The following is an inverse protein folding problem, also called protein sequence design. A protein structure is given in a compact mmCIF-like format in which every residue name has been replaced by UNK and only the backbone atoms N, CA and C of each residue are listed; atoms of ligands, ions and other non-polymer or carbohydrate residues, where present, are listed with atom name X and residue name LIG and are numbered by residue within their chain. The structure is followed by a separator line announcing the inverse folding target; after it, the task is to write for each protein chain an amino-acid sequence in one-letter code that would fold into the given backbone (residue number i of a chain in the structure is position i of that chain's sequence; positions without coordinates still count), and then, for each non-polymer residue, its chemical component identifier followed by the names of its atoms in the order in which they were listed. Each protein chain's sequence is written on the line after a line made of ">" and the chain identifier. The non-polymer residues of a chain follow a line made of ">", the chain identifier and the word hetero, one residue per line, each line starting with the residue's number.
data_IF_724584991828
#
_entry.id   IF_724584991828
#
_cell.length_a   1.000
_cell.length_b   1.000
_cell.length_c   1.000
_cell.angle_alpha   90.00
_cell.angle_beta   90.00
_cell.angle_gamma   90.00
#
_symmetry.space_group_name_H-M   'P 1'
#
loop_
_entity.id
_entity.type
_entity.pdbx_description
1 polymer ?
#
# COMPACT_ATOMS: atom_id res chain seq x y z
N UNK A 1 25.12 -3.37 5.85
CA UNK A 1 24.60 -4.06 4.29
C UNK A 1 23.40 -3.06 4.67
N UNK A 2 23.20 -2.64 3.02
CA UNK A 2 21.93 -1.82 2.93
C UNK A 2 20.99 -2.71 2.65
N UNK A 3 19.56 -2.14 3.36
CA UNK A 3 18.73 -3.27 3.17
C UNK A 3 18.23 -3.22 1.95
N UNK A 4 18.23 -4.02 0.67
CA UNK A 4 17.14 -3.73 -0.64
C UNK A 4 16.24 -3.85 -0.01
N UNK A 5 15.62 -3.68 -1.73
CA UNK A 5 13.83 -3.28 -1.56
C UNK A 5 13.60 -4.60 -1.90
N UNK A 6 14.18 -5.74 -2.27
CA UNK A 6 13.28 -7.36 -1.32
C UNK A 6 13.18 -7.33 -0.39
N UNK A 7 14.70 -7.32 0.62
CA UNK A 7 14.23 -7.20 1.73
C UNK A 7 13.30 -6.69 2.49
N UNK A 8 12.61 -5.56 1.71
CA UNK A 8 11.80 -4.36 2.46
C UNK A 8 10.32 -4.90 2.26
N UNK A 9 9.96 -5.31 0.70
CA UNK A 9 9.24 -5.90 0.45
C UNK A 9 8.76 -7.19 1.26
N UNK A 10 9.45 -7.83 1.38
CA UNK A 10 9.78 -9.08 2.43
C UNK A 10 8.88 -8.92 4.08
N UNK A 11 9.53 -8.12 4.29
CA UNK A 11 9.29 -7.46 5.24
C UNK A 11 7.82 -6.82 5.33
N UNK A 12 7.37 -6.51 4.72
CA UNK A 12 5.88 -5.81 4.65
C UNK A 12 5.06 -7.03 4.29
N UNK A 13 5.50 -8.22 3.76
CA UNK A 13 4.44 -8.90 3.26
C UNK A 13 4.50 -9.73 4.87
N UNK A 14 5.59 -9.91 5.27
CA UNK A 14 5.96 -11.00 6.57
C UNK A 14 4.18 -10.35 7.95
N UNK A 15 4.39 -8.72 7.77
CA UNK A 15 3.84 -7.85 9.40
C UNK A 15 2.43 -8.13 8.45
N UNK A 16 1.86 -7.64 7.32
CA UNK A 16 0.74 -7.49 7.08
C UNK A 16 -0.47 -8.93 6.69
N UNK A 17 0.55 -9.92 6.64
CA UNK A 17 -0.36 -11.04 5.74
C UNK A 17 0.14 -12.42 7.18
N UNK A 18 -0.63 -13.56 7.11
CA UNK A 18 -0.78 -14.39 8.11
C UNK A 18 0.40 -15.22 7.49
N UNK A 19 0.78 -16.59 8.44
CA UNK A 19 1.94 -17.08 7.67
C UNK A 19 1.44 -18.27 6.87
N UNK A 20 0.87 -18.88 7.24
CA UNK A 20 0.66 -20.04 6.55
C UNK A 20 -0.24 -20.03 5.36
N UNK A 21 -1.11 -18.95 5.14
CA UNK A 21 -1.55 -18.68 3.64
C UNK A 21 -1.12 -17.16 3.05
N UNK A 22 -0.32 -16.71 3.76
CA UNK A 22 0.24 -15.12 2.98
C UNK A 22 0.34 -14.68 1.73
N UNK A 23 1.00 -15.82 0.86
CA UNK A 23 0.85 -15.96 -0.86
C UNK A 23 -0.24 -15.60 -1.37
N UNK A 24 -1.52 -16.68 -0.98
CA UNK A 24 -3.06 -16.75 -1.37
C UNK A 24 -3.80 -14.79 -0.52
N UNK A 25 -3.47 -14.66 0.18
CA UNK A 25 -4.10 -13.41 0.78
C UNK A 25 -3.08 -12.23 -0.08
N UNK A 26 -2.18 -12.66 -0.53
CA UNK A 26 -1.32 -11.27 -1.32
C UNK A 26 -2.22 -11.19 -2.29
N UNK A 27 -2.83 -12.54 -3.22
CA UNK A 27 -3.47 -12.42 -4.60
C UNK A 27 -4.90 -12.07 -4.57
N UNK A 28 -5.69 -12.22 -3.45
CA UNK A 28 -6.82 -11.86 -2.96
C UNK A 28 -6.91 -10.27 -2.53
N UNK A 29 -5.52 -9.73 -2.02
CA UNK A 29 -5.58 -8.26 -1.63
C UNK A 29 -4.94 -7.85 -2.78
N UNK A 30 -4.22 -8.03 -3.60
CA UNK A 30 -3.26 -7.46 -4.93
C UNK A 30 -3.94 -7.82 -6.27
N UNK A 31 -4.65 -8.73 -6.20
CA UNK A 31 -4.71 -9.55 -7.85
C UNK A 31 -3.50 -9.76 -8.79
N UNK A 32 -2.77 -10.02 -7.88
CA UNK A 32 -1.26 -10.15 -8.51
C UNK A 32 -1.02 -12.18 -8.15
N UNK A 33 -1.23 -12.70 -9.06
CA UNK A 33 -0.88 -14.10 -9.36
C UNK A 33 0.11 -14.79 -7.96
N UNK A 34 -0.21 -15.42 -6.84
CA UNK A 34 0.05 -16.40 -5.94
C UNK A 34 1.72 -16.48 -5.89
N UNK A 35 1.61 -17.01 -7.14
CA UNK A 35 2.81 -17.62 -7.75
C UNK A 35 4.42 -16.51 -7.77
N UNK A 36 3.46 -15.30 -8.75
CA UNK A 36 4.39 -14.18 -8.69
C UNK A 36 4.88 -13.63 -7.35
N UNK A 37 3.79 -13.96 -6.21
CA UNK A 37 4.30 -13.59 -4.67
C UNK A 37 5.41 -14.35 -4.46
N UNK A 38 5.44 -16.24 -4.69
CA UNK A 38 6.32 -16.93 -4.39
C UNK A 38 7.84 -16.68 -4.50
N UNK A 39 7.89 -16.53 -5.68
CA UNK A 39 9.10 -15.94 -6.44
C UNK A 39 9.82 -15.16 -5.71
N UNK A 40 9.04 -14.02 -5.77
CA UNK A 40 9.49 -12.92 -4.34
C UNK A 40 9.83 -12.82 -2.87
N UNK A 41 9.10 -13.91 -2.68
CA UNK A 41 9.43 -14.60 -1.13
C UNK A 41 10.18 -15.60 -1.02
N UNK A 42 10.41 -16.47 -2.41
CA UNK A 42 11.50 -17.46 -2.21
C UNK A 42 13.06 -16.47 -3.08
N UNK A 43 12.93 -15.24 -3.63
CA UNK A 43 14.17 -14.52 -3.99
C UNK A 43 14.41 -14.63 -5.27
N UNK A 44 13.80 -15.92 -5.95
CA UNK A 44 14.29 -16.31 -7.16
C UNK A 44 14.04 -14.79 -8.19
N UNK A 45 12.93 -13.97 -7.63
CA UNK A 45 12.82 -12.54 -8.75
C UNK A 45 13.05 -11.20 -7.66
N UNK A 46 13.25 -10.28 -8.29
CA UNK A 46 12.69 -8.89 -7.42
C UNK A 46 11.07 -8.77 -7.86
N UNK A 47 11.00 -8.07 -6.52
CA UNK A 47 9.90 -7.19 -6.89
C UNK A 47 9.78 -6.22 -8.07
N UNK A 48 8.71 -6.68 -8.78
CA UNK A 48 8.10 -5.32 -10.37
C UNK A 48 7.98 -4.46 -9.58
N UNK A 49 7.79 -2.90 -10.44
CA UNK A 49 7.07 -2.32 -10.08
C UNK A 49 5.63 -2.41 -9.61
N UNK A 50 5.02 -2.95 -10.55
CA UNK A 50 3.73 -3.40 -10.41
C UNK A 50 3.19 -3.99 -9.18
N UNK A 51 4.28 -5.22 -8.58
CA UNK A 51 4.24 -5.66 -6.87
C UNK A 51 4.42 -4.87 -6.05
N UNK A 52 5.09 -3.44 -6.29
CA UNK A 52 5.42 -2.40 -5.51
C UNK A 52 4.37 -1.68 -4.99
N UNK A 53 4.26 -1.19 -6.41
CA UNK A 53 2.57 -0.42 -6.61
C UNK A 53 1.59 -1.03 -5.46
N UNK A 54 1.28 -2.32 -6.00
CA UNK A 54 0.26 -3.08 -5.22
C UNK A 54 -0.08 -3.15 -4.20
N UNK A 55 1.56 -3.36 -3.32
CA UNK A 55 1.57 -3.22 -1.78
C UNK A 55 1.59 -1.74 -1.42
N UNK A 56 2.15 -0.60 -1.88
CA UNK A 56 2.18 0.66 -1.32
C UNK A 56 0.32 1.22 -1.53
N UNK A 57 -0.19 0.77 -2.30
CA UNK A 57 -1.97 0.69 -2.39
C UNK A 57 -2.84 0.69 -1.37
N UNK A 58 -2.40 -0.86 -1.21
CA UNK A 58 -2.43 -1.40 -0.28
C UNK A 58 -2.04 -1.37 1.52
N UNK A 59 -1.51 -0.76 1.71
CA UNK A 59 -0.54 -0.48 2.64
C UNK A 59 0.46 0.79 2.56
N UNK A 60 -0.12 1.69 2.49
CA UNK A 60 0.10 3.04 1.69
C UNK A 60 1.07 3.81 3.21
N UNK A 61 0.99 3.40 4.34
CA UNK A 61 1.98 3.67 5.76
C UNK A 61 3.56 3.18 5.13
N UNK A 62 3.26 2.31 4.45
CA UNK A 62 4.66 1.60 4.26
C UNK A 62 5.35 1.71 2.53
N UNK A 63 4.43 2.28 1.95
CA UNK A 63 4.76 2.96 0.51
C UNK A 63 6.24 3.95 0.69
N UNK A 64 6.64 4.68 1.41
CA UNK A 64 7.72 5.83 1.18
C UNK A 64 8.77 4.62 1.82
N UNK A 65 8.65 3.89 2.64
CA UNK A 65 9.98 2.74 3.47
C UNK A 65 10.22 1.74 2.34
N UNK A 66 9.38 1.42 1.57
CA UNK A 66 9.55 0.21 0.48
C UNK A 66 10.15 0.56 -0.52
N UNK A 67 9.77 1.95 -0.95
CA UNK A 67 10.57 2.50 -2.19
C UNK A 67 12.17 3.47 -1.40
N UNK A 68 12.09 3.72 -0.08
CA UNK A 68 13.45 4.57 -0.36
C UNK A 68 14.43 3.68 0.92
N UNK A 69 14.12 3.16 2.03
CA UNK A 69 14.08 2.37 3.31
C UNK A 69 14.39 3.69 4.40
N UNK A 70 13.87 4.61 4.01
CA UNK A 70 13.86 6.08 5.42
C UNK A 70 11.85 5.83 5.74
N UNK A 71 12.18 6.10 6.87
CA UNK A 71 10.66 6.78 7.69
C UNK A 71 10.71 8.21 7.68
N UNK A 72 9.49 8.55 7.34
CA UNK A 72 8.77 9.61 7.98
C UNK A 72 7.64 9.93 8.62
N UNK A 73 7.89 9.78 10.44
CA UNK A 73 6.56 9.18 11.20
C UNK A 73 5.85 10.13 10.88
N UNK A 74 5.80 11.54 10.92
CA UNK A 74 5.05 12.55 11.41
C UNK A 74 4.06 12.73 9.65
N UNK A 75 4.57 12.57 9.11
CA UNK A 75 3.52 12.50 7.56
C UNK A 75 3.20 11.16 7.33
N UNK A 76 3.23 9.97 8.55
CA UNK A 76 2.47 8.51 8.72
C UNK A 76 3.03 7.67 7.54
N UNK A 77 4.23 7.82 7.48
CA UNK A 77 5.11 7.21 6.85
C UNK A 77 6.21 6.07 7.68
N UNK A 78 6.00 4.54 7.62
CA UNK A 78 5.95 4.48 9.09
C UNK A 78 6.98 2.63 8.23
N UNK A 79 7.40 1.96 9.21
CA UNK A 79 8.27 0.81 8.99
C UNK A 79 7.51 -0.21 9.60
N UNK A 80 7.16 -1.31 9.29
CA UNK A 80 6.64 -2.38 10.01
C UNK A 80 7.14 -2.83 11.21
N UNK A 81 6.87 -3.24 12.06
CA UNK A 81 7.56 -4.03 13.53
C UNK A 81 8.69 -5.17 12.70
N UNK A 82 10.04 -4.36 13.61
CA UNK A 82 11.06 -5.16 13.73
C UNK A 82 12.22 -5.44 11.95
N UNK A 83 11.21 -4.43 11.54
CA UNK A 83 11.69 -3.83 10.20
C UNK A 83 13.14 -2.76 10.70
N UNK A 84 14.53 -2.69 9.64
CA UNK A 84 15.58 -2.52 10.22
C UNK A 84 15.36 -0.86 9.78
N UNK A 85 15.61 0.35 10.34
CA UNK A 85 15.39 1.51 9.82
C UNK A 85 16.85 1.94 9.93
N UNK A 86 17.19 3.09 9.25
CA UNK A 86 18.73 4.09 9.40
C UNK A 86 18.66 4.89 10.66
N UNK A 87 18.02 4.27 11.52
CA UNK A 87 18.20 5.45 13.13
C UNK A 87 16.48 6.30 12.72
N UNK A 88 15.78 6.37 12.47
CA UNK A 88 14.35 7.02 12.25
C UNK A 88 13.61 6.06 12.98
N UNK A 89 12.56 6.90 13.81
CA UNK A 89 11.60 6.19 14.30
C UNK A 89 10.58 5.60 13.75
N UNK A 90 10.31 4.33 14.15
CA UNK A 90 9.62 3.68 13.15
C UNK A 90 7.86 3.54 12.82
N UNK A 91 7.56 4.03 13.72
CA UNK A 91 5.76 4.68 14.06
C UNK A 91 5.88 5.77 15.14
N UNK A 92 4.66 6.89 14.24
CA UNK A 92 4.48 7.65 15.05
C UNK A 92 2.51 6.67 15.02
N UNK A 93 2.07 6.56 16.25
CA UNK A 93 0.76 5.53 15.78
C UNK A 93 -0.76 6.39 15.74
N UNK A 94 -0.69 7.71 16.40
CA UNK A 94 -1.16 8.85 16.69
C UNK A 94 -1.01 9.46 14.70
N UNK A 95 -0.47 9.84 14.67
CA UNK A 95 0.06 9.77 12.98
C UNK A 95 -0.38 9.07 11.67
N UNK A 96 0.45 8.26 12.25
CA UNK A 96 0.20 6.86 11.21
C UNK A 96 -1.54 6.57 10.95
N UNK A 97 -2.51 6.33 11.94
CA UNK A 97 -4.08 6.15 12.13
C UNK A 97 -4.29 7.43 10.82
N UNK A 98 -3.70 8.24 11.61
CA UNK A 98 -4.91 9.51 10.75
C UNK A 98 -4.32 9.53 9.45
N UNK A 99 -2.61 9.57 8.91
CA UNK A 99 -2.32 9.38 7.34
C UNK A 99 -2.81 8.63 6.76
N UNK A 100 -2.93 7.13 7.90
CA UNK A 100 -3.48 5.87 6.64
C UNK A 100 -4.90 6.10 6.25
N UNK A 101 -5.72 7.12 7.10
CA UNK A 101 -7.05 7.62 6.70
C UNK A 101 -6.99 8.58 5.52
N UNK A 102 -5.99 9.31 5.90
CA UNK A 102 -5.80 10.47 4.74
C UNK A 102 -5.47 9.64 3.32
N UNK A 103 -4.41 8.67 3.32
CA UNK A 103 -4.15 7.98 2.16
C UNK A 103 -4.67 7.36 1.58
N UNK A 104 -6.00 6.63 2.42
CA UNK A 104 -7.03 5.53 1.59
C UNK A 104 -8.10 6.81 1.24
N UNK A 105 -8.39 7.47 1.79
CA UNK A 105 -9.27 8.65 0.87
C UNK A 105 -9.07 8.79 -0.22
N UNK A 106 -7.39 9.27 -0.64
CA UNK A 106 -6.67 9.99 -1.61
C UNK A 106 -6.98 8.85 -2.90
N UNK A 107 -6.45 7.37 -2.53
CA UNK A 107 -6.60 5.91 -3.12
C UNK A 107 -7.72 6.27 -3.40
N UNK A 108 -8.66 5.96 -2.88
CA UNK A 108 -10.67 5.57 -3.54
C UNK A 108 -10.69 7.19 -4.34
N UNK A 109 -10.45 8.18 -4.09
CA UNK A 109 -10.22 9.40 -5.13
C UNK A 109 -9.65 9.11 -6.25
N UNK A 110 -8.53 8.52 -6.22
CA UNK A 110 -7.52 8.32 -7.43
C UNK A 110 -8.34 7.26 -8.38
N UNK A 111 -8.19 6.04 -7.64
CA UNK A 111 -9.63 5.16 -8.15
C UNK A 111 -10.67 4.87 -8.40
N UNK A 112 -11.86 6.39 -8.21
CA UNK A 112 -12.40 6.92 -9.13
C UNK A 112 -12.25 7.71 -10.59
N UNK A 113 -11.43 8.70 -10.61
CA UNK A 113 -10.71 9.30 -11.47
C UNK A 113 -10.18 8.00 -13.12
N UNK A 114 -9.36 7.57 -12.56
CA UNK A 114 -8.43 6.10 -13.21
C UNK A 114 -9.21 4.73 -13.68
N UNK A 115 -10.13 4.77 -12.85
CA UNK A 115 -10.59 3.30 -12.65
C UNK A 115 -9.51 2.20 -12.73
N UNK A 116 -10.22 1.20 -13.23
CA UNK A 116 -9.34 -0.13 -13.48
C UNK A 116 -7.88 -0.38 -14.33
N UNK A 117 -8.12 1.09 -15.09
CA UNK A 117 -6.88 1.10 -15.80
C UNK A 117 -5.39 1.10 -14.91
N UNK A 118 -5.35 1.55 -14.24
CA UNK A 118 -3.84 1.29 -13.71
C UNK A 118 -3.82 -0.10 -13.34
N UNK A 119 -4.35 -1.62 -13.16
CA UNK A 119 -4.21 -2.54 -12.98
C UNK A 119 -4.20 -3.10 -14.19
N UNK A 120 -4.01 -2.98 -15.24
CA UNK A 120 -4.07 -3.75 -16.74
C UNK A 120 -3.29 -3.21 -17.87
N UNK A 121 -2.05 -2.23 -17.11
CA UNK A 121 -0.96 -2.16 -18.24
C UNK A 121 -0.51 -3.13 -18.66
N UNK A 122 -0.96 -3.46 -20.57
CA UNK A 122 -0.23 -4.61 -20.67
C UNK A 122 0.45 -3.28 -22.23
N UNK A 123 1.29 -2.72 -21.31
CA UNK A 123 2.22 -1.68 -22.53
C UNK A 123 3.43 -2.21 -22.99
N UNK A 124 4.08 -3.29 -22.29
CA UNK A 124 5.31 -4.28 -22.60
C UNK A 124 5.10 -5.56 -23.78
N UNK A 125 4.67 -5.35 -24.83
CA UNK A 125 4.00 -6.14 -25.79
C UNK A 125 5.26 -7.05 -25.84
N UNK A 126 5.30 -8.38 -25.31
CA UNK A 126 5.84 -9.37 -26.41
C UNK A 126 5.68 -10.97 -25.91
N UNK A 127 5.57 -11.55 -26.99
CA UNK A 127 5.23 -13.03 -26.91
C UNK A 127 3.84 -13.84 -26.66
N UNK A 128 3.60 -14.39 -27.64
CA UNK A 128 3.08 -15.72 -28.28
C UNK A 128 1.52 -15.77 -27.97
N UNK A 129 0.41 -15.93 -28.65
CA UNK A 129 -0.84 -15.73 -28.39
C UNK A 129 -1.78 -16.79 -28.15
N UNK A 130 -1.97 -17.55 -27.84
CA UNK A 130 -3.17 -18.93 -27.64
C UNK A 130 -2.92 -19.12 -26.55
N UNK A 131 -2.00 -20.20 -25.73
CA UNK A 131 -2.23 -20.06 -24.31
C UNK A 131 -2.06 -19.20 -23.38
N UNK A 132 -1.64 -17.94 -23.51
CA UNK A 132 -1.27 -16.67 -22.58
C UNK A 132 -2.37 -16.06 -22.53
N UNK A 133 -4.01 -16.41 -23.64
CA UNK A 133 -4.60 -15.66 -23.38
C UNK A 133 -5.85 -15.85 -22.61
N UNK A 134 -5.77 -17.43 -22.20
CA UNK A 134 -6.83 -17.61 -21.13
C UNK A 134 -6.32 -17.31 -19.58
N UNK A 135 -4.86 -17.78 -19.73
CA UNK A 135 -4.05 -17.35 -18.21
C UNK A 135 -4.22 -16.00 -18.31
N UNK A 136 -4.49 -15.10 -19.39
CA UNK A 136 -4.16 -13.83 -19.02
C UNK A 136 -6.08 -13.23 -18.45
N UNK A 137 -6.86 -13.89 -19.05
CA UNK A 137 -8.59 -13.73 -18.74
C UNK A 137 -8.28 -14.10 -17.68
N UNK A 138 -8.32 -15.05 -16.81
CA UNK A 138 -7.34 -15.26 -15.52
C UNK A 138 -7.51 -14.05 -14.62
N UNK A 139 -6.04 -13.92 -14.94
CA UNK A 139 -5.20 -13.01 -13.95
C UNK A 139 -5.75 -11.80 -14.22
N UNK A 140 -6.40 -11.50 -15.01
CA UNK A 140 -7.25 -10.32 -15.23
C UNK A 140 -8.69 -10.15 -14.68
N UNK A 141 -9.48 -11.47 -14.40
CA UNK A 141 -10.07 -11.57 -13.99
C UNK A 141 -10.03 -11.82 -11.96
N UNK A 142 -9.22 -12.28 -11.82
CA UNK A 142 -8.39 -11.83 -10.28
C UNK A 142 -8.21 -10.67 -10.28
N UNK A 143 -7.62 -10.06 -10.94
CA UNK A 143 -6.91 -8.40 -10.39
C UNK A 143 -8.78 -7.26 -10.61
N UNK A 144 -9.15 -7.70 -11.32
CA UNK A 144 -10.66 -7.12 -11.53
C UNK A 144 -11.35 -7.47 -9.73
N UNK A 145 -11.21 -8.98 -9.72
CA UNK A 145 -12.29 -8.80 -8.37
C UNK A 145 -11.49 -8.36 -7.26
N UNK A 146 -9.81 -8.01 -7.21
CA UNK A 146 -9.29 -7.89 -6.38
C UNK A 146 -9.57 -6.37 -6.23
N UNK A 147 -9.57 -5.44 -6.93
CA UNK A 147 -10.13 -4.19 -7.27
C UNK A 147 -11.53 -3.90 -6.43
N UNK A 148 -12.15 -4.49 -7.16
CA UNK A 148 -13.59 -4.40 -6.69
C UNK A 148 -13.73 -4.31 -5.61
N UNK A 149 -13.11 -5.87 -4.65
CA UNK A 149 -13.14 -5.90 -3.18
C UNK A 149 -12.35 -4.75 -2.44
N UNK A 150 -11.17 -4.26 -2.78
CA UNK A 150 -10.62 -3.17 -2.20
C UNK A 150 -11.36 -1.88 -2.46
N UNK A 151 -11.82 -1.68 -3.72
CA UNK A 151 -13.00 -0.10 -3.52
C UNK A 151 -14.18 -0.55 -2.66
N UNK A 152 -14.68 -1.48 -2.81
CA UNK A 152 -16.12 -1.19 -1.61
C UNK A 152 -15.28 -1.61 -0.35
N UNK A 153 -13.99 -1.55 0.24
CA UNK A 153 -13.43 -2.09 1.40
C UNK A 153 -13.56 -0.22 1.85
N UNK A 154 -13.12 0.48 0.73
CA UNK A 154 -12.84 1.92 0.70
C UNK A 154 -14.04 2.67 0.89
N UNK A 155 -14.74 2.43 0.08
CA UNK A 155 -16.21 2.85 -0.07
C UNK A 155 -17.13 2.64 1.28
N UNK A 156 -16.92 1.76 2.21
CA UNK A 156 -17.34 1.30 3.22
C UNK A 156 -16.96 2.09 4.36
N UNK A 157 -15.49 2.41 4.44
CA UNK A 157 -14.79 3.46 5.35
C UNK A 157 -15.34 4.26 5.22
N UNK A 158 -15.71 5.41 3.90
CA UNK A 158 -15.92 6.39 3.52
C UNK A 158 -17.10 6.54 2.71
N UNK A 159 -18.24 6.04 3.69
CA UNK A 159 -19.69 6.26 2.95
C UNK A 159 -20.45 7.46 2.39
N UNK A 160 -19.91 8.54 2.89
CA UNK A 160 -20.04 9.57 2.31
C UNK A 160 -19.20 9.98 0.91
N UNK A 161 -18.45 9.48 0.42
CA UNK A 161 -17.58 9.58 -0.75
C UNK A 161 -18.16 9.25 -2.23
N UNK A 162 -18.47 10.94 -2.38
CA UNK A 162 -19.12 11.14 -4.24
C UNK A 162 -18.48 11.03 -5.17
N UNK A 163 -17.73 10.15 -5.73
CA UNK A 163 -17.69 10.03 -7.27
C UNK A 163 -17.50 10.75 -8.18
N UNK A 164 -18.95 11.74 -7.93
CA UNK A 164 -19.63 12.48 -9.34
C UNK A 164 -19.41 13.67 -8.75
N UNK A 165 -18.95 13.99 -7.43
CA UNK A 165 -18.64 15.52 -6.59
C UNK A 165 -16.78 14.90 -5.57
N UNK A 166 -16.19 14.77 -6.44
CA UNK A 166 -14.61 14.45 -5.96
C UNK A 166 -13.96 15.13 -5.12
N UNK A 167 -14.74 16.44 -5.28
CA UNK A 167 -14.45 17.46 -4.21
C UNK A 167 -15.29 17.65 -3.22
N UNK A 168 -16.20 17.07 -2.57
CA UNK A 168 -17.07 17.51 -1.36
C UNK A 168 -15.86 17.27 -0.34
N UNK A 169 -15.51 18.58 -0.21
CA UNK A 169 -14.28 19.24 0.66
C UNK A 169 -14.56 18.16 2.30
N UNK A 170 -16.05 18.14 2.79
CA UNK A 170 -15.94 17.86 4.33
C UNK A 170 -15.52 16.93 4.65
N UNK A 171 -15.34 15.86 4.14
CA UNK A 171 -14.20 14.49 4.73
C UNK A 171 -13.01 14.61 4.76
N UNK A 172 -12.65 15.48 3.24
CA UNK A 172 -11.66 15.63 3.15
C UNK A 172 -10.78 16.63 4.21
N UNK A 173 -11.48 18.17 4.18
CA UNK A 173 -11.12 18.94 4.98
C UNK A 173 -11.09 18.18 6.52
N UNK A 174 -11.81 17.43 6.83
CA UNK A 174 -11.97 17.21 8.54
C UNK A 174 -10.62 16.22 8.31
N UNK A 175 -10.17 14.97 7.48
CA UNK A 175 -8.78 14.38 7.42
C UNK A 175 -8.04 15.39 7.92
N UNK A 176 -7.73 16.33 6.60
CA UNK A 176 -6.91 16.91 6.80
C UNK A 176 -6.23 17.80 7.76
N UNK A 177 -7.37 18.33 8.41
CA UNK A 177 -7.34 19.46 9.15
C UNK A 177 -7.15 18.28 10.55
N UNK A 178 -7.84 17.02 11.05
CA UNK A 178 -6.98 16.44 11.66
C UNK A 178 -5.59 15.53 11.84
N UNK A 179 -5.14 15.46 10.38
CA UNK A 179 -3.68 15.12 10.57
C UNK A 179 -2.70 16.35 10.73
N UNK A 180 -3.21 17.50 10.51
CA UNK A 180 -2.42 18.77 10.78
C UNK A 180 -2.47 19.13 11.90
N UNK A 181 -3.65 18.66 13.08
CA UNK A 181 -3.62 18.99 14.46
C UNK A 181 -2.36 17.82 15.25
N UNK A 182 -2.63 16.50 14.35
CA UNK A 182 -1.57 15.54 15.11
C UNK A 182 0.02 15.98 14.64
N UNK A 183 0.25 16.02 13.35
CA UNK A 183 1.46 16.83 13.14
C UNK A 183 2.14 17.91 13.93
N UNK A 184 0.84 19.04 14.37
CA UNK A 184 1.48 20.08 15.29
C UNK A 184 1.88 19.82 17.12
N UNK A 185 0.61 18.80 17.32
CA UNK A 185 0.84 18.04 18.84
C UNK A 185 2.30 17.04 18.70
N UNK A 186 2.78 16.67 17.64
CA UNK A 186 3.65 15.81 17.69
C UNK A 186 4.97 16.90 17.77
N UNK A 187 4.94 17.95 17.39
CA UNK A 187 6.07 19.23 17.25
C UNK A 187 6.42 19.81 18.61
N UNK A 188 5.46 19.30 19.52
CA UNK A 188 5.39 20.60 20.43
C UNK A 188 5.56 19.61 21.45
N UNK A 189 5.49 18.64 21.80
CA UNK A 189 6.04 17.14 22.85
C UNK A 189 7.22 17.45 22.94
N UNK A 190 7.83 17.50 24.55
CA UNK A 190 9.01 17.39 24.64
C UNK A 190 10.05 15.78 24.28
N UNK A 191 10.94 15.61 23.61
CA UNK A 191 11.67 14.46 23.23
C UNK A 191 11.92 14.29 24.60
N UNK A 192 11.10 13.00 24.76
CA UNK A 192 11.37 12.17 26.09
C UNK A 192 12.72 11.54 26.04
N UNK A 193 13.59 11.77 26.80
CA UNK A 193 15.25 11.08 26.34
C UNK A 193 15.19 9.72 26.04
N UNK A 194 15.68 9.32 25.18
CA UNK A 194 16.00 8.00 24.81
C UNK A 194 16.43 7.06 26.01
N UNK A 195 16.06 6.52 26.63
CA UNK A 195 16.73 5.53 27.99
C UNK A 195 17.21 4.54 27.11
N UNK A 196 18.42 3.92 27.59
CA UNK A 196 19.44 3.14 26.74
C UNK A 196 18.89 1.77 26.90
#
# INVERSE_FOLDING_TARGET
>A
MRNDILYRVRTVIRATTSERRRLKELEEETGIASTNWKNVWTGRQRPTAHMIEALARRWPQYAFWIATGLTDTDNGHTAPTGAWTAGQPRTNKAAEATAVRYFEFQILAQDSVYGTNGALESDFGDLKATEKQKVNDLEHAIAHIAYERRKSALQAKFPDFDADAPFQFKSYSAITDELNSERRYVRDEPEKPNTP
#
